data_IF_266714960330
#
_entry.id   IF_266714960330
#
_cell.length_a   1.000
_cell.length_b   1.000
_cell.length_c   1.000
_cell.angle_alpha   90.00
_cell.angle_beta   90.00
_cell.angle_gamma   90.00
#
_symmetry.space_group_name_H-M   'P 1'
#
loop_
_entity.id
_entity.type
_entity.pdbx_description
1 polymer ?
#
# COMPACT_ATOMS: atom_id res chain seq x y z
N UNK A 1 19.79 13.28 23.21
CA UNK A 1 20.89 12.05 23.07
C UNK A 1 20.76 11.26 21.98
N UNK A 2 21.95 11.15 21.51
CA UNK A 2 22.03 10.12 19.99
C UNK A 2 21.24 8.74 19.88
N UNK A 3 20.29 8.48 19.21
CA UNK A 3 19.28 7.29 19.24
C UNK A 3 20.56 6.17 17.80
N UNK A 4 20.80 5.16 18.99
CA UNK A 4 21.48 4.77 17.92
C UNK A 4 20.53 3.47 17.13
N UNK A 5 20.82 3.57 15.83
CA UNK A 5 20.62 3.04 14.86
C UNK A 5 20.55 1.34 15.00
N UNK A 6 19.61 0.84 15.30
CA UNK A 6 19.60 -0.96 15.71
C UNK A 6 20.33 -1.09 13.94
N UNK A 7 20.90 -2.51 13.87
CA UNK A 7 21.33 -2.91 12.96
C UNK A 7 20.54 -4.18 12.27
N UNK A 8 19.97 -4.39 13.04
CA UNK A 8 19.09 -5.28 12.51
C UNK A 8 17.36 -5.62 12.83
N UNK A 9 16.59 -5.83 12.04
CA UNK A 9 14.74 -5.99 11.92
C UNK A 9 14.49 -6.83 13.85
N UNK A 10 15.50 -7.72 13.85
CA UNK A 10 15.48 -8.65 15.50
C UNK A 10 15.92 -7.52 16.59
N UNK A 11 16.69 -7.37 16.40
CA UNK A 11 17.23 -6.11 17.48
C UNK A 11 15.89 -4.93 17.29
N UNK A 12 15.21 -4.44 16.48
CA UNK A 12 14.56 -3.48 16.66
C UNK A 12 13.08 -3.83 17.33
N UNK A 13 13.15 -4.99 16.96
CA UNK A 13 11.94 -6.00 17.59
C UNK A 13 12.36 -6.40 19.65
N UNK A 14 13.34 -6.79 19.69
CA UNK A 14 14.24 -7.15 20.74
C UNK A 14 14.13 -5.87 21.77
N UNK A 15 14.48 -4.26 21.60
CA UNK A 15 13.69 -3.32 22.39
C UNK A 15 12.74 -2.80 22.19
N UNK A 16 12.21 -2.93 21.40
CA UNK A 16 10.07 -2.98 21.07
C UNK A 16 9.62 -3.87 22.55
N UNK A 17 9.68 -4.96 22.63
CA UNK A 17 9.37 -6.06 23.51
C UNK A 17 9.90 -5.33 24.97
N UNK A 18 11.26 -5.15 24.97
CA UNK A 18 12.13 -4.64 25.78
C UNK A 18 11.62 -3.37 26.67
N UNK A 19 11.63 -2.45 26.18
CA UNK A 19 10.24 -0.99 26.20
C UNK A 19 9.39 -0.81 26.27
N UNK A 20 8.28 -1.74 26.22
CA UNK A 20 6.71 -2.15 26.56
C UNK A 20 6.95 -2.99 28.04
N UNK A 21 8.33 -4.39 28.02
CA UNK A 21 8.21 -4.93 29.60
C UNK A 21 8.84 -3.78 30.79
N UNK A 22 9.27 -3.06 30.22
CA UNK A 22 9.93 -1.71 31.20
C UNK A 22 9.05 -0.36 30.75
N UNK A 23 7.90 -0.64 30.67
CA UNK A 23 7.06 0.97 29.97
C UNK A 23 7.71 2.38 29.55
N UNK A 24 8.86 2.18 28.56
CA UNK A 24 9.63 2.94 28.16
C UNK A 24 9.11 3.73 27.07
N UNK A 25 8.05 4.34 27.41
CA UNK A 25 7.07 5.13 26.06
C UNK A 25 8.27 6.14 25.33
N UNK A 26 8.97 6.47 25.78
CA UNK A 26 10.06 7.32 24.79
C UNK A 26 10.48 7.02 24.01
N UNK A 27 11.44 5.26 24.29
CA UNK A 27 12.05 4.62 23.75
C UNK A 27 11.50 3.68 22.02
N UNK A 28 9.93 3.37 22.93
CA UNK A 28 8.97 3.03 21.75
C UNK A 28 8.50 3.64 21.12
N UNK A 29 8.76 5.14 21.00
CA UNK A 29 8.54 6.38 19.80
C UNK A 29 9.75 6.36 19.18
N UNK A 30 10.79 6.33 19.63
CA UNK A 30 12.44 6.15 18.91
C UNK A 30 12.39 5.11 18.44
N UNK A 31 12.22 3.59 18.72
CA UNK A 31 12.18 2.44 18.03
C UNK A 31 11.11 2.31 16.98
N UNK A 32 9.96 3.01 16.90
CA UNK A 32 9.05 2.57 15.84
C UNK A 32 8.96 3.57 14.53
N UNK A 33 10.03 4.32 14.58
CA UNK A 33 10.39 4.68 13.43
C UNK A 33 11.66 3.83 12.82
N UNK A 34 12.33 2.87 13.45
CA UNK A 34 13.49 1.82 12.95
C UNK A 34 12.19 0.92 12.28
N UNK A 35 11.34 0.19 13.24
CA UNK A 35 10.53 -0.71 12.94
C UNK A 35 9.89 -0.22 11.68
N UNK A 36 9.29 1.43 10.93
CA UNK A 36 8.61 1.57 10.16
C UNK A 36 9.88 1.28 8.83
N UNK A 37 10.88 1.73 8.50
CA UNK A 37 12.20 1.60 8.22
C UNK A 37 12.22 0.00 7.52
N UNK A 38 12.40 -1.08 8.12
CA UNK A 38 12.59 -2.46 8.61
C UNK A 38 11.30 -2.77 7.60
N UNK A 39 10.02 -2.81 7.97
CA UNK A 39 8.62 -2.70 7.61
C UNK A 39 8.49 -2.42 6.03
N UNK A 40 9.00 -1.71 5.94
CA UNK A 40 8.94 -1.00 4.37
C UNK A 40 9.93 -1.62 3.71
N UNK A 41 11.27 -1.93 4.00
CA UNK A 41 12.18 -2.72 3.13
C UNK A 41 12.02 -4.21 3.08
N UNK A 42 12.02 -4.54 4.09
CA UNK A 42 11.44 -6.13 4.41
C UNK A 42 10.17 -6.90 4.67
N UNK A 43 9.58 -6.63 4.18
CA UNK A 43 7.74 -6.76 5.08
C UNK A 43 7.97 -7.55 5.18
N UNK A 44 8.38 -8.71 4.67
CA UNK A 44 7.79 -9.92 4.53
C UNK A 44 8.49 -11.24 5.51
N UNK A 45 9.59 -10.69 6.02
CA UNK A 45 10.48 -10.73 7.17
C UNK A 45 10.14 -10.45 8.18
N UNK A 46 10.03 -8.77 8.35
CA UNK A 46 9.21 -8.01 9.45
C UNK A 46 7.77 -8.70 9.92
N UNK A 47 7.14 -9.57 9.16
CA UNK A 47 5.95 -9.94 8.79
C UNK A 47 6.15 -11.29 9.67
N UNK A 48 6.78 -12.15 9.40
CA UNK A 48 7.36 -13.49 10.03
C UNK A 48 7.64 -13.48 10.99
N UNK A 49 8.43 -12.37 11.40
CA UNK A 49 9.43 -12.06 12.73
C UNK A 49 8.16 -11.67 13.75
N UNK A 50 7.62 -10.85 13.87
CA UNK A 50 6.27 -10.42 14.11
C UNK A 50 5.15 -11.48 14.43
N UNK A 51 4.91 -12.13 13.35
CA UNK A 51 4.24 -13.37 13.83
C UNK A 51 5.13 -14.55 14.68
N UNK A 52 6.34 -14.68 14.63
CA UNK A 52 6.59 -15.49 15.73
C UNK A 52 6.93 -15.19 16.95
N UNK A 53 6.78 -13.70 17.02
CA UNK A 53 6.97 -13.33 18.64
C UNK A 53 5.44 -13.13 18.82
N UNK A 54 4.03 -12.91 18.34
CA UNK A 54 2.54 -12.58 18.55
C UNK A 54 2.60 -11.28 18.55
N UNK A 55 3.14 -10.57 18.39
CA UNK A 55 3.24 -8.99 18.04
C UNK A 55 2.34 -8.66 17.09
N UNK A 56 0.95 -8.41 17.20
CA UNK A 56 -0.45 -8.58 16.78
C UNK A 56 0.14 -7.57 15.42
N UNK A 57 0.07 -5.85 15.73
CA UNK A 57 0.25 -4.80 15.20
C UNK A 57 1.18 -4.49 14.83
N UNK A 58 2.20 -5.02 15.08
CA UNK A 58 3.39 -5.14 14.01
C UNK A 58 3.21 -6.10 12.68
N UNK A 59 2.58 -7.02 13.01
CA UNK A 59 2.25 -8.10 11.69
C UNK A 59 1.13 -6.89 11.12
N UNK A 60 0.39 -6.62 11.33
CA UNK A 60 -0.65 -5.54 10.60
C UNK A 60 0.17 -4.48 9.90
N UNK A 61 0.93 -3.72 10.54
CA UNK A 61 1.62 -3.21 9.60
C UNK A 61 2.71 -3.61 8.67
N UNK A 62 3.57 -4.41 9.12
CA UNK A 62 4.38 -5.49 8.00
C UNK A 62 3.52 -6.15 6.78
N UNK A 63 2.43 -6.54 7.34
CA UNK A 63 1.52 -6.87 6.57
C UNK A 63 1.46 -5.92 5.28
N UNK A 64 0.45 -4.94 5.89
CA UNK A 64 0.04 -3.15 4.95
C UNK A 64 1.49 -3.03 4.02
N UNK A 65 2.68 -3.13 4.42
CA UNK A 65 3.97 -2.47 3.78
C UNK A 65 3.82 -3.73 2.87
N UNK A 66 4.01 -5.39 2.77
CA UNK A 66 4.21 -6.17 1.98
C UNK A 66 2.81 -5.98 0.89
N UNK A 67 2.09 -5.10 0.61
CA UNK A 67 1.53 -5.39 -0.32
C UNK A 67 1.88 -4.18 -1.35
N UNK A 68 2.93 -3.70 -1.53
CA UNK A 68 4.06 -2.92 -2.24
C UNK A 68 4.43 -3.72 -2.96
N UNK A 69 4.88 -5.23 -2.88
CA UNK A 69 5.37 -6.59 -3.44
C UNK A 69 4.59 -7.51 -3.72
N UNK A 70 4.41 -8.04 -4.87
CA UNK A 70 3.93 -9.29 -5.09
C UNK A 70 4.59 -10.44 -4.08
N UNK A 71 3.72 -10.72 -3.43
CA UNK A 71 3.34 -12.15 -2.28
C UNK A 71 4.44 -13.37 -3.34
N UNK A 72 4.04 -13.40 -4.61
CA UNK A 72 4.56 -14.66 -5.22
C UNK A 72 6.41 -14.37 -5.81
N UNK A 73 6.67 -13.04 -5.78
CA UNK A 73 8.21 -12.94 -6.33
C UNK A 73 9.05 -13.06 -4.79
N UNK A 74 8.67 -13.35 -3.28
CA UNK A 74 8.91 -13.55 -2.50
C UNK A 74 10.18 -14.73 -2.64
N UNK A 75 10.99 -14.07 -1.53
CA UNK A 75 12.47 -15.33 -1.85
C UNK A 75 12.01 -15.91 -0.31
N UNK A 76 12.73 -17.29 -0.78
CA UNK A 76 13.21 -18.08 0.72
C UNK A 76 13.89 -17.53 1.96
N UNK A 77 13.15 -17.31 3.13
CA UNK A 77 13.24 -16.91 3.98
C UNK A 77 13.37 -17.70 5.67
N UNK A 78 14.77 -17.83 6.53
CA UNK A 78 14.79 -18.85 7.85
C UNK A 78 13.10 -18.37 8.17
N UNK A 79 12.74 -17.10 8.47
CA UNK A 79 11.66 -16.32 9.48
C UNK A 79 10.42 -17.11 8.88
N UNK A 80 10.54 -17.57 7.66
CA UNK A 80 8.99 -17.53 6.83
C UNK A 80 9.15 -19.14 7.35
N UNK A 81 10.30 -20.42 7.41
CA UNK A 81 10.08 -21.38 7.90
C UNK A 81 9.62 -21.70 9.35
N UNK A 82 9.86 -20.40 10.08
CA UNK A 82 9.32 -20.62 11.61
C UNK A 82 7.83 -20.17 12.01
N UNK A 83 7.35 -19.91 10.40
CA UNK A 83 5.47 -19.45 10.63
C UNK A 83 4.46 -20.47 10.53
N UNK A 84 3.88 -20.44 10.97
CA UNK A 84 2.17 -21.25 10.66
C UNK A 84 2.23 -21.31 9.14
N UNK A 85 1.79 -22.36 8.45
CA UNK A 85 1.10 -22.67 6.98
C UNK A 85 -0.13 -21.57 7.32
N UNK A 86 -0.99 -21.39 8.29
CA UNK A 86 -1.81 -20.73 8.33
C UNK A 86 -1.81 -19.21 8.61
N UNK A 87 -0.58 -18.66 9.03
CA UNK A 87 -0.30 -17.40 9.32
C UNK A 87 -0.03 -16.88 7.97
N UNK A 88 0.60 -17.43 7.29
CA UNK A 88 0.79 -17.46 5.63
C UNK A 88 -0.38 -17.16 5.18
N UNK A 89 -1.67 -18.57 5.20
CA UNK A 89 -2.56 -18.34 4.24
C UNK A 89 -3.25 -17.04 5.11
N UNK A 90 -3.28 -17.06 5.47
CA UNK A 90 -4.17 -15.09 5.83
C UNK A 90 -3.53 -14.34 5.63
N UNK A 91 -2.17 -14.39 5.40
CA UNK A 91 -1.33 -13.38 4.48
C UNK A 91 -2.10 -13.08 3.33
N UNK A 92 -1.59 -13.98 2.56
CA UNK A 92 -2.23 -14.31 1.19
C UNK A 92 -3.88 -14.21 0.91
N UNK A 93 -4.32 -14.43 1.77
CA UNK A 93 -5.78 -14.09 1.77
C UNK A 93 -6.06 -12.57 1.98
N UNK A 94 -5.28 -12.35 2.73
CA UNK A 94 -5.23 -10.57 2.99
C UNK A 94 -5.08 -10.23 2.03
N UNK A 95 -3.95 -10.19 0.95
CA UNK A 95 -3.59 -10.03 0.18
C UNK A 95 -4.60 -9.76 -1.52
N UNK A 96 -4.82 -10.91 -1.37
CA UNK A 96 -6.36 -11.26 -2.27
C UNK A 96 -7.19 -10.30 -2.19
N UNK A 97 -7.64 -10.32 -0.84
CA UNK A 97 -9.14 -9.15 -0.40
C UNK A 97 -8.11 -7.51 -1.12
N UNK A 98 -7.42 -7.41 -1.28
CA UNK A 98 -6.74 -6.21 -1.46
C UNK A 98 -6.78 -5.91 -2.38
N UNK A 99 -6.12 -6.71 -3.11
CA UNK A 99 -6.13 -6.89 -4.80
C UNK A 99 -7.21 -6.88 -5.39
N UNK A 100 -8.35 -7.65 -4.44
CA UNK A 100 -9.60 -7.57 -5.59
C UNK A 100 -10.57 -6.11 -5.37
N UNK A 101 -10.07 -5.13 -4.34
CA UNK A 101 -10.66 -3.60 -4.38
C UNK A 101 -9.95 -3.01 -4.88
N UNK A 102 -8.51 -2.81 -4.71
CA UNK A 102 -8.38 -1.91 -5.38
C UNK A 102 -8.18 -1.77 -7.13
N UNK A 103 -7.86 -3.13 -7.43
CA UNK A 103 -8.14 -3.34 -8.86
C UNK A 103 -9.95 -2.92 -9.62
N UNK A 104 -10.55 -2.98 -8.81
CA UNK A 104 -12.10 -2.45 -9.22
C UNK A 104 -12.35 -1.22 -8.68
N UNK A 105 -11.25 -0.45 -8.68
CA UNK A 105 -11.95 1.08 -7.91
C UNK A 105 -11.71 1.70 -9.53
N UNK A 106 -12.92 2.78 -9.55
CA UNK A 106 -13.05 3.54 -10.25
C UNK A 106 -13.46 5.17 -9.79
N UNK A 107 -13.54 5.65 -10.96
CA UNK A 107 -14.41 7.26 -10.38
C UNK A 107 -15.77 7.03 -10.80
N UNK A 108 -16.76 7.69 -10.21
CA UNK A 108 -18.24 7.38 -10.00
C UNK A 108 -19.00 9.10 -9.86
N UNK A 109 -17.74 9.77 -10.31
CA UNK A 109 -18.44 11.30 -10.15
C UNK A 109 -17.37 12.49 -9.12
N UNK A 110 -18.35 13.27 -8.69
CA UNK A 110 -18.17 13.86 -7.81
C UNK A 110 -18.97 14.21 -6.34
N UNK A 111 -18.18 14.46 -5.41
CA UNK A 111 -19.13 15.05 -3.91
C UNK A 111 -19.74 16.12 -3.75
N UNK A 112 -20.17 16.80 -2.63
CA UNK A 112 -20.73 17.89 -2.57
C UNK A 112 -19.93 19.34 -2.31
N UNK A 113 -18.70 18.99 -2.22
CA UNK A 113 -17.52 19.72 -2.21
C UNK A 113 -16.82 19.97 -3.37
N UNK A 114 -17.01 19.08 -4.94
CA UNK A 114 -16.34 18.91 -5.84
C UNK A 114 -15.52 18.55 -5.85
N UNK A 115 -15.43 17.42 -4.89
CA UNK A 115 -14.23 16.10 -4.85
C UNK A 115 -14.43 14.97 -5.46
N UNK A 116 -13.60 14.38 -6.58
CA UNK A 116 -13.62 13.45 -6.80
C UNK A 116 -14.06 11.95 -5.87
N UNK A 117 -15.19 11.58 -6.68
CA UNK A 117 -15.49 10.02 -5.80
C UNK A 117 -14.66 8.95 -6.42
N UNK A 118 -14.97 8.44 -5.52
CA UNK A 118 -14.31 6.48 -6.01
C UNK A 118 -15.08 5.31 -5.43
N UNK A 119 -15.50 4.57 -6.33
CA UNK A 119 -16.05 3.39 -5.60
C UNK A 119 -15.88 2.17 -6.21
N UNK A 120 -15.73 0.99 -5.61
CA UNK A 120 -15.18 -0.18 -6.32
C UNK A 120 -16.23 -0.84 -6.79
N UNK A 121 -16.23 -0.77 -8.13
CA UNK A 121 -17.58 -1.58 -8.46
C UNK A 121 -17.26 -2.38 -9.79
N UNK A 122 -17.87 -2.90 -10.30
CA UNK A 122 -17.07 -4.39 -11.48
C UNK A 122 -17.52 -3.64 -12.77
N UNK A 123 -18.19 -2.44 -12.52
CA UNK A 123 -18.52 -2.04 -14.34
C UNK A 123 -18.02 -0.61 -14.17
N UNK A 124 -16.71 0.18 -13.69
CA UNK A 124 -16.70 1.38 -13.88
C UNK A 124 -16.39 1.83 -15.25
N UNK A 125 -16.36 0.89 -15.93
CA UNK A 125 -16.08 1.16 -17.44
C UNK A 125 -17.29 1.81 -18.15
N UNK A 126 -18.24 1.10 -17.65
CA UNK A 126 -19.38 1.84 -18.13
C UNK A 126 -19.90 3.28 -17.49
N UNK A 127 -19.20 4.01 -16.66
CA UNK A 127 -19.06 5.62 -16.45
C UNK A 127 -18.00 6.37 -17.26
N UNK A 128 -17.54 5.68 -18.44
CA UNK A 128 -16.60 6.53 -19.16
C UNK A 128 -16.90 7.25 -19.82
N UNK A 129 -18.48 7.57 -20.18
CA UNK A 129 -18.88 8.73 -20.81
C UNK A 129 -19.16 9.84 -20.59
N UNK A 130 -17.70 10.95 -20.81
CA UNK A 130 -17.52 12.04 -20.70
C UNK A 130 -16.90 12.71 -20.24
N UNK A 131 -15.41 11.52 -20.43
CA UNK A 131 -13.78 11.75 -19.81
C UNK A 131 -12.75 12.38 -20.33
N UNK A 132 -12.04 13.16 -20.15
CA UNK A 132 -10.55 13.20 -21.26
C UNK A 132 -10.24 11.75 -21.60
N UNK A 133 -9.73 11.58 -22.90
CA UNK A 133 -9.38 10.30 -23.48
C UNK A 133 -8.62 9.92 -22.74
N UNK A 134 -7.29 10.60 -22.14
CA UNK A 134 -6.51 9.99 -20.92
C UNK A 134 -6.38 8.91 -20.01
N UNK A 135 -7.95 9.46 -19.39
CA UNK A 135 -8.55 8.47 -17.90
C UNK A 135 -8.09 7.28 -18.15
N UNK A 136 -9.12 7.08 -19.49
CA UNK A 136 -9.34 5.51 -19.42
C UNK A 136 -8.50 4.92 -19.68
N UNK A 137 -6.92 4.92 -20.46
CA UNK A 137 -6.03 4.08 -20.51
C UNK A 137 -5.30 4.59 -19.24
N UNK A 138 -5.02 5.86 -18.37
CA UNK A 138 -4.55 5.44 -17.18
C UNK A 138 -5.37 4.59 -15.87
N UNK A 139 -6.92 4.17 -16.22
CA UNK A 139 -7.57 3.57 -15.17
C UNK A 139 -7.57 2.26 -15.34
N UNK A 140 -7.15 1.53 -16.70
CA UNK A 140 -7.12 0.76 -17.10
C UNK A 140 -5.46 0.04 -16.71
N UNK A 141 -4.43 0.60 -16.96
CA UNK A 141 -3.18 0.33 -16.38
C UNK A 141 -3.08 0.28 -15.29
N UNK A 142 -4.02 1.50 -14.62
CA UNK A 142 -3.62 1.39 -12.91
C UNK A 142 -3.84 0.37 -11.95
N UNK A 143 -5.35 -0.33 -12.51
CA UNK A 143 -6.15 -1.41 -12.57
C UNK A 143 -5.62 -2.69 -12.52
N UNK A 144 -4.86 -2.87 -13.66
CA UNK A 144 -3.62 -4.43 -13.83
C UNK A 144 -2.59 -4.00 -12.76
N UNK A 145 -2.07 -2.85 -12.68
CA UNK A 145 -0.72 -2.61 -11.64
C UNK A 145 -1.42 -3.10 -10.13
N UNK A 146 -2.43 -2.45 -9.74
CA UNK A 146 -3.03 -2.63 -8.65
C UNK A 146 -3.64 -3.96 -8.13
N UNK A 147 -3.66 -4.76 -9.31
CA UNK A 147 -4.02 -6.40 -9.47
C UNK A 147 -2.49 -7.45 -8.65
N UNK A 148 -1.44 -6.55 -8.89
CA UNK A 148 0.03 -6.75 -8.31
C UNK A 148 0.21 -6.35 -6.82
N UNK A 149 -0.16 -4.86 -6.96
CA UNK A 149 0.51 -4.44 -5.74
C UNK A 149 -0.38 -3.38 -5.91
N UNK A 150 -1.27 -3.84 -4.61
CA UNK A 150 -2.61 -2.85 -4.11
C UNK A 150 -2.40 -1.76 -2.92
N UNK A 151 -1.72 -0.86 -3.44
CA UNK A 151 -1.54 0.46 -2.68
C UNK A 151 -1.24 1.56 -3.45
N UNK A 152 -1.66 2.78 -2.95
CA UNK A 152 -2.30 3.68 -3.76
C UNK A 152 -0.62 4.65 -4.31
N UNK A 153 0.70 4.15 -3.46
CA UNK A 153 1.62 4.49 -3.91
C UNK A 153 1.99 3.74 -5.93
N UNK A 154 1.39 2.63 -5.86
CA UNK A 154 1.33 2.25 -7.05
C UNK A 154 1.54 2.88 -8.63
N UNK A 155 0.02 3.94 -7.77
CA UNK A 155 -0.20 4.70 -9.49
C UNK A 155 0.35 5.76 -9.32
N UNK A 156 1.01 6.11 -8.81
CA UNK A 156 1.97 7.34 -8.66
C UNK A 156 3.35 7.16 -9.89
N UNK A 157 3.40 5.83 -9.94
CA UNK A 157 4.90 5.39 -10.77
C UNK A 157 4.94 6.44 -11.49
N UNK A 158 6.42 6.80 -12.58
CA UNK A 158 6.53 7.55 -13.77
C UNK A 158 5.99 6.66 -14.73
N UNK A 159 6.24 5.35 -14.34
CA UNK A 159 5.13 4.46 -15.68
C UNK A 159 3.95 4.55 -16.28
N UNK A 160 3.36 5.42 -15.75
CA UNK A 160 1.89 5.67 -15.87
C UNK A 160 2.04 6.97 -16.77
N UNK A 161 2.81 7.64 -16.92
CA UNK A 161 2.86 9.12 -16.95
C UNK A 161 3.10 9.09 -18.82
N UNK A 162 3.63 7.87 -19.46
CA UNK A 162 4.36 8.08 -20.87
C UNK A 162 3.10 8.59 -21.70
N UNK A 163 1.89 7.68 -21.61
CA UNK A 163 1.14 7.61 -22.57
C UNK A 163 0.01 8.71 -22.05
N UNK A 164 0.31 9.30 -21.39
CA UNK A 164 -0.50 10.40 -20.82
C UNK A 164 0.52 11.76 -21.74
N UNK A 165 1.77 11.62 -21.70
CA UNK A 165 2.76 12.64 -22.04
C UNK A 165 2.68 12.45 -23.81
N UNK A 166 2.04 11.57 -24.16
CA UNK A 166 2.41 11.20 -25.51
C UNK A 166 1.44 11.82 -26.16
N UNK A 167 -0.26 11.05 -25.64
CA UNK A 167 -1.45 11.91 -26.45
C UNK A 167 -2.10 13.57 -26.09
N UNK A 168 -1.81 13.54 -24.63
CA UNK A 168 -2.05 15.03 -24.07
C UNK A 168 -1.26 16.10 -24.13
N UNK A 169 0.37 15.82 -23.99
CA UNK A 169 0.97 17.24 -23.62
C UNK A 169 1.84 17.03 -25.30
N UNK A 170 1.85 16.28 -25.51
CA UNK A 170 2.77 16.80 -27.10
C UNK A 170 2.12 17.14 -27.79
N UNK A 171 0.47 17.15 -28.13
CA UNK A 171 -0.64 17.73 -28.93
C UNK A 171 -0.62 19.48 -28.90
N UNK A 172 -0.20 20.19 -27.18
CA UNK A 172 -0.59 20.98 -26.89
C UNK A 172 1.14 22.52 -27.38
N UNK A 173 0.24 23.34 -27.32
CA UNK A 173 1.37 24.18 -28.44
C UNK A 173 2.01 25.15 -27.29
N UNK A 174 1.02 25.50 -26.21
CA UNK A 174 1.53 26.72 -25.07
C UNK A 174 1.96 25.51 -23.81
N UNK A 175 2.94 26.58 -23.32
CA UNK A 175 3.64 25.49 -21.97
C UNK A 175 2.74 26.00 -20.67
N UNK A 176 1.52 26.65 -20.64
CA UNK A 176 0.58 26.99 -19.90
C UNK A 176 -0.18 25.61 -20.00
N UNK A 177 -0.78 25.08 -21.25
CA UNK A 177 -1.51 24.45 -21.29
C UNK A 177 -0.99 22.59 -21.18
N UNK A 178 0.35 22.20 -21.24
CA UNK A 178 1.06 21.99 -20.71
C UNK A 178 1.15 21.40 -19.20
N UNK A 179 1.69 22.28 -18.69
CA UNK A 179 1.61 22.54 -17.39
C UNK A 179 0.50 22.34 -16.91
N UNK A 180 -0.40 23.29 -17.33
CA UNK A 180 -2.01 22.83 -16.70
C UNK A 180 -2.12 21.21 -16.65
N UNK A 181 -2.31 20.91 -17.54
CA UNK A 181 -2.48 19.20 -17.91
C UNK A 181 -1.91 18.37 -16.87
N UNK A 182 -0.50 18.72 -16.84
CA UNK A 182 0.89 17.72 -15.59
C UNK A 182 -0.27 18.27 -14.10
N UNK A 183 -0.57 19.83 -14.17
CA UNK A 183 -0.95 19.23 -12.57
C UNK A 183 -2.43 18.81 -12.43
N UNK A 184 -3.25 18.86 -13.46
CA UNK A 184 -4.36 18.10 -13.15
C UNK A 184 -4.10 16.42 -13.27
N UNK A 185 -3.58 16.22 -14.30
CA UNK A 185 -2.83 14.59 -14.09
C UNK A 185 -2.49 14.52 -12.43
N UNK A 186 -1.19 15.03 -12.13
CA UNK A 186 -0.52 14.95 -11.19
C UNK A 186 -1.85 14.68 -9.52
N UNK A 187 -2.79 16.21 -9.66
CA UNK A 187 -3.99 16.27 -8.83
C UNK A 187 -4.45 14.65 -9.03
N UNK A 188 -5.00 14.45 -9.76
CA UNK A 188 -5.85 13.03 -10.06
C UNK A 188 -5.04 12.14 -9.52
N UNK A 189 -4.02 11.64 -9.82
CA UNK A 189 -3.47 10.39 -9.76
C UNK A 189 -3.20 10.51 -7.91
N UNK A 190 -3.01 11.22 -7.12
CA UNK A 190 -2.76 11.87 -5.41
C UNK A 190 -4.24 11.34 -5.31
N UNK A 191 -5.19 12.03 -6.05
CA UNK A 191 -6.66 11.78 -5.37
C UNK A 191 -6.82 10.07 -5.29
N UNK A 192 -6.38 9.48 -6.57
CA UNK A 192 -6.57 8.36 -6.49
C UNK A 192 -5.87 7.17 -5.72
N UNK A 193 -4.64 7.66 -5.40
CA UNK A 193 -3.73 6.89 -4.66
C UNK A 193 -4.28 6.95 -3.58
N UNK A 194 -5.02 8.32 -2.74
CA UNK A 194 -5.41 8.39 -1.20
C UNK A 194 -6.73 7.10 -1.05
N UNK A 195 -7.79 7.36 -2.33
CA UNK A 195 -9.26 6.46 -2.50
C UNK A 195 -8.31 5.17 -2.33
N UNK A 196 -7.37 4.93 -2.92
CA UNK A 196 -6.82 3.08 -3.23
C UNK A 196 -6.71 3.20 -1.59
N UNK A 197 -5.63 3.40 -0.55
CA UNK A 197 -5.41 3.71 0.67
C UNK A 197 -6.34 3.28 1.29
N UNK A 198 -7.53 4.45 1.18
CA UNK A 198 -9.00 4.21 1.91
C UNK A 198 -8.99 2.90 1.43
N UNK A 199 -9.74 2.48 1.04
CA UNK A 199 -10.03 1.67 0.81
C UNK A 199 -9.55 -0.24 1.11
N UNK A 200 -8.08 0.19 0.88
CA UNK A 200 -7.33 -1.42 1.47
C UNK A 200 -7.79 -0.87 3.29
N UNK A 201 -7.12 -0.01 3.91
CA UNK A 201 -7.89 0.62 4.98
C UNK A 201 -8.99 -0.47 5.65
N UNK A 202 -9.83 -0.15 5.10
CA UNK A 202 -11.04 -1.17 5.44
C UNK A 202 -10.79 -2.70 5.73
N UNK A 203 -9.98 -3.13 5.25
CA UNK A 203 -9.49 -4.68 4.80
C UNK A 203 -8.65 -4.78 5.78
N UNK A 204 -9.12 -6.10 6.59
CA UNK A 204 -8.27 -6.38 8.26
C UNK A 204 -7.33 -7.36 8.38
N UNK A 205 -5.97 -7.82 8.32
CA UNK A 205 -5.45 -8.78 8.39
C UNK A 205 -6.07 -9.80 9.87
N UNK A 206 -6.37 -11.03 9.06
CA UNK A 206 -7.25 -11.87 10.31
C UNK A 206 -5.89 -12.48 10.98
N UNK A 207 -5.94 -12.21 12.50
CA UNK A 207 -5.21 -12.76 13.10
C UNK A 207 -5.75 -13.74 14.52
N UNK A 208 -5.89 -14.61 14.66
CA UNK A 208 -6.08 -15.57 15.56
C UNK A 208 -5.90 -14.79 17.54
N UNK A 209 -6.59 -14.66 17.86
CA UNK A 209 -6.20 -14.27 19.41
C UNK A 209 -5.33 -15.52 19.23
N UNK A 210 -4.52 -15.61 20.44
CA UNK A 210 -3.59 -16.34 21.35
C UNK A 210 -4.71 -17.44 21.39
N UNK A 211 -4.95 -18.57 21.93
CA UNK A 211 -6.06 -19.92 22.41
C UNK A 211 -4.94 -19.79 23.74
N UNK A 212 -5.44 -19.32 24.69
CA UNK A 212 -4.45 -19.21 26.11
C UNK A 212 -5.04 -20.63 26.77
N UNK A 213 -4.52 -21.98 26.48
CA UNK A 213 -4.81 -23.08 27.37
C UNK A 213 -4.28 -22.93 28.34
#
# INVERSE_FOLDING_TARGET
MDNPSLKTVEDTFAVMEAARKYMMDHVLREVQEQFLHYAEREPLRTYAIACNRGLEEEMRIAARMSLLEPLADSHEMEELERITAGAYLRLSAYHRACRKVASSMGYCGRDKTGRRMWTAKKDWRDSLVNIEPWWASYMILASEALKIRPRGATVLKEEFAFKFVVDVIGPRESQYEKNKALSEFAEFGAEFAEAVERIISSIQLKIPSKITL
#
